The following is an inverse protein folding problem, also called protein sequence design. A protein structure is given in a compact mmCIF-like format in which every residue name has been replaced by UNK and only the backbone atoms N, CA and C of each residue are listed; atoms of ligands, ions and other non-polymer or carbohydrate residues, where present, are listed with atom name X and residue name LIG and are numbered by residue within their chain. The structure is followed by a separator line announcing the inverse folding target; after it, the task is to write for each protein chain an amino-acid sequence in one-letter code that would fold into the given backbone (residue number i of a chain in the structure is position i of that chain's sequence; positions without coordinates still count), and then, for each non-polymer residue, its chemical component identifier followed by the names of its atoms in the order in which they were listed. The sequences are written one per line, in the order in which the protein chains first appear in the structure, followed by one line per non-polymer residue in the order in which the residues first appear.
data_IF_124289005760
#
_entry.id   IF_124289005760
#
_cell.length_a   1.000
_cell.length_b   1.000
_cell.length_c   1.000
_cell.angle_alpha   90.00
_cell.angle_beta   90.00
_cell.angle_gamma   90.00
#
_symmetry.space_group_name_H-M   'P 1'
#
loop_
_entity.id
_entity.type
_entity.pdbx_description
1 polymer ?
#
# COMPACT_ATOMS: atom_id res chain seq x y z
N UNK A 1 11.26 -3.18 11.88
CA UNK A 1 12.71 -3.24 11.34
C UNK A 1 12.89 -1.78 11.96
N UNK A 2 14.34 -1.94 12.34
CA UNK A 2 15.03 -0.63 12.76
C UNK A 2 16.50 -0.97 12.56
N UNK A 3 17.57 -0.55 11.50
CA UNK A 3 18.79 -0.15 10.97
C UNK A 3 19.90 -0.49 12.58
N UNK A 4 19.32 -0.29 13.66
CA UNK A 4 19.93 -0.26 15.15
C UNK A 4 20.10 -1.94 15.66
N UNK A 5 18.21 -2.61 15.55
CA UNK A 5 17.98 -3.68 16.50
C UNK A 5 17.88 -4.68 15.22
N UNK A 6 17.75 -4.63 13.76
CA UNK A 6 17.75 -5.60 13.09
C UNK A 6 18.47 -5.55 11.25
N UNK A 7 19.38 -6.47 11.36
CA UNK A 7 20.11 -6.45 9.74
C UNK A 7 18.89 -6.39 8.58
N UNK A 8 17.72 -6.32 8.94
CA UNK A 8 16.76 -6.91 7.89
C UNK A 8 16.69 -5.92 7.21
N UNK A 9 16.81 -5.98 5.85
CA UNK A 9 15.84 -4.75 4.48
C UNK A 9 15.03 -5.72 3.85
N UNK A 10 14.38 -4.49 3.84
CA UNK A 10 13.06 -4.58 2.65
C UNK A 10 13.28 -3.77 1.40
N UNK A 11 13.01 -4.54 0.26
CA UNK A 11 12.89 -3.63 -1.20
C UNK A 11 10.75 -3.28 -1.38
N UNK A 12 10.73 -2.06 -1.47
CA UNK A 12 9.40 -1.94 -1.70
C UNK A 12 8.98 -1.26 -3.82
N UNK A 13 7.95 -2.48 -3.89
CA UNK A 13 7.67 -2.33 -5.82
C UNK A 13 6.19 -1.19 -5.28
N UNK A 14 5.96 -1.09 -6.92
CA UNK A 14 4.70 -0.96 -7.35
C UNK A 14 4.33 -1.55 -8.06
N UNK A 15 3.12 -2.14 -7.23
CA UNK A 15 2.00 -3.04 -8.70
C UNK A 15 1.11 -2.84 -9.01
N UNK A 16 1.50 -2.67 -10.46
CA UNK A 16 0.02 -2.11 -11.37
C UNK A 16 -1.35 -3.17 -11.66
N UNK A 17 -2.19 -2.88 -11.29
CA UNK A 17 -3.38 -3.71 -11.40
C UNK A 17 -4.76 -3.55 -11.14
N UNK A 18 -5.39 -4.42 -11.69
CA UNK A 18 -6.83 -4.02 -11.49
C UNK A 18 -7.78 -4.14 -10.23
N UNK A 19 -8.23 -3.36 -9.71
CA UNK A 19 -8.85 -3.75 -7.84
C UNK A 19 -10.16 -3.74 -8.20
N UNK A 20 -11.07 -3.41 -9.38
CA UNK A 20 -12.51 -3.25 -9.52
C UNK A 20 -13.32 -4.57 -8.63
N UNK A 21 -12.57 -5.66 -8.49
CA UNK A 21 -13.00 -7.14 -7.48
C UNK A 21 -12.17 -7.28 -6.20
N UNK A 22 -11.68 -6.27 -5.60
CA UNK A 22 -10.85 -6.55 -4.59
C UNK A 22 -11.14 -6.53 -3.27
N UNK A 23 -10.92 -7.01 -2.40
CA UNK A 23 -11.15 -6.51 -1.13
C UNK A 23 -11.74 -7.72 -0.27
N UNK A 24 -11.61 -7.54 0.86
CA UNK A 24 -12.54 -8.55 1.86
C UNK A 24 -11.48 -9.59 2.91
N UNK A 25 -11.50 -10.30 3.51
CA UNK A 25 -11.14 -11.02 4.38
C UNK A 25 -10.33 -12.31 3.89
N UNK A 26 -9.16 -12.34 4.18
CA UNK A 26 -7.93 -13.58 3.88
C UNK A 26 -7.46 -14.12 4.43
N UNK A 27 -6.65 -15.12 4.83
CA UNK A 27 -5.28 -15.68 5.83
C UNK A 27 -6.02 -17.44 5.57
N UNK A 28 -4.65 -17.65 5.86
CA UNK A 28 -4.88 -19.31 5.82
C UNK A 28 -4.43 -19.79 7.10
N UNK A 29 -5.10 -20.68 7.40
CA UNK A 29 -5.22 -21.30 8.58
C UNK A 29 -3.44 -21.97 9.46
N UNK A 30 -2.89 -21.85 8.06
CA UNK A 30 -1.74 -22.67 8.05
C UNK A 30 -0.71 -21.43 8.41
N UNK A 31 -0.97 -20.57 8.33
CA UNK A 31 0.33 -19.05 8.39
C UNK A 31 -0.44 -18.22 9.90
N UNK A 32 -1.41 -18.83 10.07
CA UNK A 32 -2.22 -17.67 11.28
C UNK A 32 -2.71 -16.34 11.24
N UNK A 33 -2.71 -15.81 9.51
CA UNK A 33 -3.15 -14.84 9.33
C UNK A 33 -4.72 -14.46 9.44
N UNK A 34 -4.81 -13.18 9.63
CA UNK A 34 -6.30 -12.73 9.76
C UNK A 34 -5.81 -11.17 9.19
N UNK A 35 -6.67 -11.35 7.98
CA UNK A 35 -5.94 -10.07 7.10
C UNK A 35 -7.60 -9.45 6.46
N UNK A 36 -7.58 -8.06 6.63
CA UNK A 36 -8.63 -7.50 6.01
C UNK A 36 -7.88 -6.70 4.81
N UNK A 37 -8.31 -7.37 3.65
CA UNK A 37 -8.08 -6.24 2.59
C UNK A 37 -9.14 -4.95 2.13
N UNK A 38 -8.68 -4.14 2.18
CA UNK A 38 -9.71 -2.77 1.30
C UNK A 38 -9.41 -2.26 0.02
N UNK A 39 -10.16 -1.70 -0.23
CA UNK A 39 -9.74 -0.61 -2.05
C UNK A 39 -9.87 0.81 -1.58
N UNK A 40 -9.87 1.56 -1.28
CA UNK A 40 -9.20 3.36 -1.10
C UNK A 40 -9.40 3.90 -2.53
N UNK A 41 -10.00 4.50 -2.61
CA UNK A 41 -8.81 5.66 -3.59
C UNK A 41 -7.76 6.71 -3.15
N UNK A 42 -7.27 6.63 -4.50
CA UNK A 42 -5.65 7.73 -4.26
C UNK A 42 -5.87 8.56 -3.60
N UNK A 43 -7.11 9.55 -3.79
CA UNK A 43 -7.10 10.67 -3.01
C UNK A 43 -7.71 10.57 -1.35
N UNK A 44 -7.84 9.50 -0.98
CA UNK A 44 -8.10 9.01 -0.18
C UNK A 44 -7.40 8.69 1.11
N UNK A 45 -6.36 7.62 -0.03
CA UNK A 45 -4.98 7.28 0.49
C UNK A 45 -4.20 8.19 0.97
N UNK A 46 -3.92 9.29 0.26
CA UNK A 46 -3.26 10.61 0.75
C UNK A 46 -3.90 11.17 1.93
N UNK A 47 -5.35 11.41 2.32
CA UNK A 47 -5.83 12.16 2.98
C UNK A 47 -5.67 11.27 4.40
N UNK A 48 -5.72 10.19 3.75
CA UNK A 48 -4.87 8.94 5.65
C UNK A 48 -3.42 9.11 5.35
N UNK A 49 -2.74 9.09 4.98
CA UNK A 49 -1.11 9.54 5.10
C UNK A 49 -1.25 11.03 5.37
N UNK A 50 -2.04 12.06 4.99
CA UNK A 50 -1.68 13.51 5.85
C UNK A 50 -2.33 13.38 7.58
N UNK A 51 -3.49 12.60 7.54
CA UNK A 51 -3.98 12.63 8.73
C UNK A 51 -3.25 11.90 9.46
N UNK A 52 -1.95 10.76 9.46
CA UNK A 52 -1.21 10.00 9.85
C UNK A 52 -2.27 8.63 10.47
N UNK A 53 -3.11 8.33 9.66
CA UNK A 53 -3.35 7.15 9.84
C UNK A 53 -2.66 5.35 9.22
N UNK A 54 -1.89 6.05 8.74
CA UNK A 54 -1.28 5.26 8.07
C UNK A 54 0.45 5.15 8.96
N UNK A 55 0.32 4.16 9.96
CA UNK A 55 1.66 4.20 11.05
C UNK A 55 2.27 3.22 10.94
N UNK A 56 2.52 2.70 9.94
CA UNK A 56 4.01 1.31 9.62
C UNK A 56 4.51 2.00 8.80
N UNK A 57 5.88 2.02 8.95
CA UNK A 57 6.99 2.49 8.38
C UNK A 57 7.25 2.24 7.04
N UNK A 58 6.90 1.19 6.66
CA UNK A 58 7.06 0.72 5.36
C UNK A 58 5.46 1.09 4.59
N UNK A 59 4.78 0.55 5.19
CA UNK A 59 3.17 1.72 4.22
C UNK A 59 3.50 3.58 4.19
N UNK A 60 4.13 3.93 5.02
CA UNK A 60 4.47 5.47 5.14
C UNK A 60 5.26 5.63 3.95
N UNK A 61 6.82 5.39 3.77
CA UNK A 61 7.71 5.12 2.82
C UNK A 61 7.00 4.73 1.00
N UNK A 62 6.26 3.93 1.27
CA UNK A 62 5.59 3.34 -0.15
C UNK A 62 4.81 4.58 -0.37
N UNK A 63 3.77 5.17 0.32
CA UNK A 63 2.71 6.05 0.47
C UNK A 63 3.27 7.51 -0.53
N UNK A 64 4.51 7.86 0.76
CA UNK A 64 5.03 9.15 0.18
C UNK A 64 6.03 8.77 -1.17
N UNK A 65 6.82 7.75 -1.40
CA UNK A 65 6.91 7.91 -3.28
C UNK A 65 6.20 7.70 -4.11
N UNK A 66 5.21 7.19 -3.47
CA UNK A 66 3.99 7.11 -4.65
C UNK A 66 3.13 8.53 -4.65
N UNK A 67 3.20 9.18 -3.91
CA UNK A 67 2.14 10.67 -3.48
C UNK A 67 3.80 11.22 -4.56
N UNK A 68 4.63 11.66 -4.49
CA UNK A 68 5.71 12.09 -5.31
C UNK A 68 5.24 11.54 -7.16
N UNK A 69 5.29 10.18 -7.01
CA UNK A 69 5.67 9.93 -8.63
C UNK A 69 4.50 9.09 -9.36
N UNK A 70 3.08 9.05 -8.95
CA UNK A 70 1.89 8.65 -9.42
C UNK A 70 1.49 8.82 -10.99
N UNK A 71 1.93 10.31 -10.96
CA UNK A 71 1.64 11.11 -12.40
C UNK A 71 2.07 10.35 -13.36
N UNK A 72 3.47 9.48 -13.00
CA UNK A 72 3.80 9.05 -14.38
C UNK A 72 3.27 7.83 -14.76
N UNK A 73 2.42 7.32 -14.10
CA UNK A 73 1.29 6.29 -14.35
C UNK A 73 -0.27 6.48 -14.57
N UNK A 74 -0.32 7.89 -14.70
CA UNK A 74 -1.69 8.35 -14.99
C UNK A 74 -2.00 7.96 -16.84
N UNK A 75 -1.41 7.31 -17.85
CA UNK A 75 -2.10 7.52 -18.39
C UNK A 75 -1.60 5.76 -18.99
N UNK A 76 -1.58 5.14 -17.82
CA UNK A 76 -1.86 3.93 -18.28
C UNK A 76 -3.14 3.83 -18.27
N UNK A 77 -3.80 2.21 -19.19
CA UNK A 77 -4.86 1.74 -18.86
C UNK A 77 -5.45 1.71 -17.11
N UNK A 78 -4.97 1.85 -16.54
CA UNK A 78 -4.86 1.63 -14.84
C UNK A 78 -5.93 2.50 -14.04
N UNK A 79 -7.49 2.14 -13.93
CA UNK A 79 -8.06 3.04 -13.78
C UNK A 79 -7.75 3.32 -12.16
N UNK A 80 -8.78 4.37 -11.82
CA UNK A 80 -8.26 5.45 -10.59
C UNK A 80 -8.82 4.28 -9.37
N UNK A 81 -8.61 3.42 -8.64
CA UNK A 81 -8.42 2.53 -7.93
C UNK A 81 -7.49 2.40 -7.95
N UNK A 82 -5.96 2.77 -6.90
CA UNK A 82 -5.16 2.51 -5.77
C UNK A 82 -6.03 2.90 -4.43
#
# INVERSE_FOLDING_TARGET
PSTGGSPGKMHLYLGLCDLHNAGGFYGLEEESEDIEAFVVSRQEAFDFLDKGLLDNGFTLIAMLWFQLHYQEYLGRDIMDFI
#
